data_IF_803010742681
#
_entry.id   IF_803010742681
#
_cell.length_a   1.000
_cell.length_b   1.000
_cell.length_c   1.000
_cell.angle_alpha   90.00
_cell.angle_beta   90.00
_cell.angle_gamma   90.00
#
_symmetry.space_group_name_H-M   'P 1'
#
loop_
_entity.id
_entity.type
_entity.pdbx_description
1 polymer ?
#
# COMPACT_ATOMS: atom_id res chain seq x y z
N UNK A 1 -32.56 -9.97 -29.81
CA UNK A 1 -32.05 -10.66 -29.04
C UNK A 1 -30.64 -11.46 -28.58
N UNK A 2 -29.63 -10.36 -29.01
CA UNK A 2 -28.08 -10.72 -28.94
C UNK A 2 -27.94 -10.34 -27.59
N UNK A 3 -27.59 -11.80 -26.49
CA UNK A 3 -27.05 -11.51 -25.26
C UNK A 3 -26.08 -10.45 -25.08
N UNK A 4 -26.56 -9.64 -24.18
CA UNK A 4 -25.59 -8.30 -24.29
C UNK A 4 -24.84 -8.53 -22.45
N UNK A 5 -24.35 -10.13 -22.03
CA UNK A 5 -23.83 -10.43 -21.04
C UNK A 5 -22.14 -10.59 -21.01
N UNK A 6 -21.56 -9.90 -22.22
CA UNK A 6 -20.15 -10.49 -22.25
C UNK A 6 -19.54 -9.78 -20.76
N UNK A 7 -19.41 -10.82 -20.23
CA UNK A 7 -18.52 -10.59 -18.77
C UNK A 7 -17.90 -9.62 -18.46
N UNK A 8 -18.35 -9.04 -17.19
CA UNK A 8 -17.58 -8.48 -16.00
C UNK A 8 -16.28 -9.76 -16.06
N UNK A 9 -15.36 -8.44 -16.36
CA UNK A 9 -14.25 -8.96 -15.91
C UNK A 9 -14.27 -8.93 -14.62
N UNK A 10 -13.82 -9.81 -13.43
CA UNK A 10 -13.39 -9.64 -12.00
C UNK A 10 -12.26 -8.53 -11.69
N UNK A 11 -12.91 -7.72 -11.04
CA UNK A 11 -12.60 -6.29 -10.95
C UNK A 11 -11.61 -6.66 -10.56
N UNK A 12 -10.14 -7.12 -10.62
CA UNK A 12 -9.15 -7.45 -9.83
C UNK A 12 -8.44 -6.46 -9.21
N UNK A 13 -8.13 -6.23 -8.06
CA UNK A 13 -7.77 -5.03 -7.79
C UNK A 13 -6.28 -4.62 -8.19
N UNK A 14 -6.67 -3.39 -8.44
CA UNK A 14 -5.35 -3.39 -9.38
C UNK A 14 -3.74 -3.31 -8.64
N UNK A 15 -2.96 -3.13 -9.09
CA UNK A 15 -1.35 -3.30 -8.01
C UNK A 15 -1.18 -1.67 -7.77
N UNK A 16 -2.15 -1.03 -8.51
CA UNK A 16 -1.95 0.45 -8.37
C UNK A 16 -2.85 0.92 -6.99
N UNK A 17 -3.93 0.40 -6.86
CA UNK A 17 -4.83 0.24 -5.85
C UNK A 17 -4.02 -0.84 -4.38
N UNK A 18 -3.08 -1.16 -4.90
CA UNK A 18 -2.54 -1.74 -3.50
C UNK A 18 -1.34 -0.81 -3.04
N UNK A 19 -0.79 -0.43 -3.92
CA UNK A 19 0.06 0.62 -4.02
C UNK A 19 -0.80 2.43 -3.05
N UNK A 20 -1.88 2.45 -3.75
CA UNK A 20 -2.50 3.53 -2.64
C UNK A 20 -2.59 3.08 -1.47
N UNK A 21 -2.95 1.68 -1.14
CA UNK A 21 -3.30 1.25 0.43
C UNK A 21 -1.77 1.19 0.91
N UNK A 22 -0.84 0.99 0.16
CA UNK A 22 0.71 0.98 1.11
C UNK A 22 1.00 1.78 1.65
N UNK A 23 0.79 3.23 1.76
CA UNK A 23 1.25 4.63 3.24
C UNK A 23 0.28 4.40 3.78
N UNK A 24 -1.30 4.48 4.08
CA UNK A 24 -2.40 4.50 5.22
C UNK A 24 -1.90 3.08 5.79
N UNK A 25 -1.43 1.85 5.28
CA UNK A 25 -1.39 0.64 5.78
C UNK A 25 0.37 0.86 6.48
N UNK A 26 1.24 1.19 5.43
CA UNK A 26 2.38 1.21 6.68
C UNK A 26 2.46 2.21 8.15
N UNK A 27 1.70 3.48 7.66
CA UNK A 27 1.58 4.09 9.03
C UNK A 27 0.64 3.48 10.22
N UNK A 28 -0.45 2.54 9.69
CA UNK A 28 -1.42 2.32 10.80
C UNK A 28 -0.29 1.02 11.26
N UNK A 29 0.21 0.12 10.93
CA UNK A 29 1.57 -1.08 11.22
C UNK A 29 2.75 -0.07 12.38
N UNK A 30 2.74 1.21 11.74
CA UNK A 30 3.61 1.41 12.80
C UNK A 30 3.38 2.29 13.86
N UNK A 31 2.15 2.49 13.85
CA UNK A 31 1.07 2.80 14.95
C UNK A 31 0.91 1.34 15.87
N UNK A 32 0.23 0.33 15.57
CA UNK A 32 0.18 -0.68 15.91
C UNK A 32 1.77 -0.84 17.14
N UNK A 33 2.58 -1.14 15.73
CA UNK A 33 4.19 -1.56 16.38
C UNK A 33 4.66 -0.49 17.94
N UNK A 34 4.33 1.16 18.13
CA UNK A 34 4.50 1.59 18.75
C UNK A 34 3.76 0.84 20.42
N UNK A 35 2.23 0.69 20.27
CA UNK A 35 1.62 0.36 21.56
C UNK A 35 2.15 -1.19 21.82
N UNK A 36 3.36 -1.47 21.28
CA UNK A 36 3.58 -2.66 21.18
C UNK A 36 5.51 -2.60 22.19
N UNK A 37 5.80 -1.33 21.55
CA UNK A 37 7.34 -1.32 22.06
C UNK A 37 7.48 0.68 22.25
N UNK A 38 8.13 0.88 23.44
CA UNK A 38 8.35 2.24 24.19
C UNK A 38 8.98 3.01 22.99
N UNK A 39 8.62 3.38 21.61
CA UNK A 39 9.37 4.46 21.17
C UNK A 39 8.43 5.71 20.18
N UNK A 40 9.24 6.48 20.38
CA UNK A 40 8.42 7.80 20.44
C UNK A 40 8.11 8.36 18.94
N UNK A 41 6.58 8.69 19.29
CA UNK A 41 5.72 9.03 18.09
C UNK A 41 6.56 9.45 16.95
N UNK A 42 7.52 10.57 17.01
CA UNK A 42 8.08 10.90 15.80
C UNK A 42 9.14 10.21 15.18
N UNK A 43 9.64 9.35 16.02
CA UNK A 43 10.75 7.83 15.23
C UNK A 43 9.44 7.28 14.40
N UNK A 44 8.30 7.12 15.30
CA UNK A 44 7.76 4.95 14.12
C UNK A 44 7.25 6.16 13.06
N UNK A 45 7.07 7.67 13.17
CA UNK A 45 6.25 8.87 12.00
C UNK A 45 7.55 8.60 10.81
N UNK A 46 9.12 8.69 11.49
CA UNK A 46 9.88 8.65 10.39
C UNK A 46 10.30 7.34 9.67
N UNK A 47 9.96 6.47 10.80
CA UNK A 47 10.25 5.15 9.95
C UNK A 47 9.60 4.73 9.13
N UNK A 48 7.97 5.12 9.13
CA UNK A 48 7.12 4.61 8.51
C UNK A 48 6.83 5.54 7.31
N UNK A 49 7.43 6.67 7.02
CA UNK A 49 7.81 7.49 5.89
C UNK A 49 8.88 6.98 5.32
N UNK A 50 9.40 6.45 5.68
CA UNK A 50 10.69 5.38 4.79
C UNK A 50 10.23 4.72 4.43
N UNK A 51 10.19 3.65 4.63
CA UNK A 51 9.11 2.44 4.76
C UNK A 51 8.49 2.37 3.03
N UNK A 52 7.46 3.82 3.83
CA UNK A 52 6.52 4.19 2.57
C UNK A 52 7.20 4.76 1.70
N UNK A 53 8.09 5.54 1.64
CA UNK A 53 9.26 5.94 -0.21
C UNK A 53 9.43 4.70 -0.86
N UNK A 54 10.35 4.16 0.07
CA UNK A 54 11.02 3.11 0.10
C UNK A 54 10.59 2.10 -0.61
N UNK A 55 8.89 1.75 -0.83
CA UNK A 55 8.35 0.99 -0.94
C UNK A 55 7.54 1.35 -2.19
N UNK A 56 7.23 2.57 -2.17
CA UNK A 56 6.89 3.38 -3.69
C UNK A 56 7.85 3.23 -4.88
N UNK A 57 9.28 4.04 -4.30
CA UNK A 57 9.90 3.66 -5.60
C UNK A 57 10.49 2.75 -5.70
N UNK A 58 10.40 1.74 -5.03
CA UNK A 58 10.82 0.28 -5.71
C UNK A 58 9.67 -0.41 -6.82
N UNK A 59 8.40 0.11 -6.38
CA UNK A 59 7.36 -0.38 -7.51
C UNK A 59 7.03 0.23 -8.23
N UNK A 60 7.54 1.78 -8.18
CA UNK A 60 7.28 2.85 -9.31
C UNK A 60 8.56 2.26 -10.00
N UNK A 61 9.28 2.07 -9.84
CA UNK A 61 10.87 2.83 -10.25
C UNK A 61 11.66 1.29 -10.63
N UNK A 62 11.33 -0.14 -9.84
CA UNK A 62 12.33 -0.40 -9.46
C UNK A 62 11.78 -1.96 -10.57
N UNK A 63 10.42 -2.10 -9.41
CA UNK A 63 9.32 -3.19 -10.39
C UNK A 63 8.16 -2.65 -10.60
N UNK A 64 8.12 -1.90 -12.19
CA UNK A 64 7.11 -1.04 -11.91
C UNK A 64 5.29 -1.99 -12.31
N UNK A 65 4.44 -1.94 -12.16
CA UNK A 65 3.80 -2.83 -12.16
C UNK A 65 3.49 -2.56 -13.58
N UNK A 66 2.81 -3.88 -14.33
CA UNK A 66 2.53 -3.76 -15.96
C UNK A 66 1.23 -3.53 -16.29
#
# INVERSE_FOLDING_TARGET
MVDEHAAESPEGVSRYDLLLGLIPGVYALGLAAQALVSVSLPVVLVLSSLLAATGLFDALVVHPPA
#
